data_IF_573612084180
#
_entry.id   IF_573612084180
#
_cell.length_a   1.000
_cell.length_b   1.000
_cell.length_c   1.000
_cell.angle_alpha   90.00
_cell.angle_beta   90.00
_cell.angle_gamma   90.00
#
_symmetry.space_group_name_H-M   'P 1'
#
loop_
_entity.id
_entity.type
_entity.pdbx_description
1 polymer ?
#
# COMPACT_ATOMS: atom_id res chain seq x y z
N UNK A 1 2.76 5.24 24.31
CA UNK A 1 2.69 4.14 22.89
C UNK A 1 2.66 2.56 23.48
N UNK A 2 1.38 2.41 22.82
CA UNK A 2 1.51 0.55 23.46
C UNK A 2 2.57 -0.19 22.52
N UNK A 3 3.28 -1.15 23.54
CA UNK A 3 4.25 -1.51 23.53
C UNK A 3 4.54 -2.59 22.55
N UNK A 4 2.73 -3.03 21.88
CA UNK A 4 2.82 -3.98 20.78
C UNK A 4 2.63 -3.13 19.18
N UNK A 5 2.23 -1.91 19.67
CA UNK A 5 1.99 -0.92 18.26
C UNK A 5 3.43 -0.86 18.18
N UNK A 6 4.53 -0.05 18.83
CA UNK A 6 6.25 -0.20 18.93
C UNK A 6 6.08 -1.32 18.05
N UNK A 7 6.40 -2.61 18.57
CA UNK A 7 7.10 -4.06 18.25
C UNK A 7 6.12 -3.90 16.72
N UNK A 8 4.86 -4.28 16.50
CA UNK A 8 4.57 -3.93 15.23
C UNK A 8 5.06 -2.79 14.04
N UNK A 9 5.54 -1.91 14.46
CA UNK A 9 5.81 -0.52 13.66
C UNK A 9 7.34 -1.25 13.29
N UNK A 10 7.98 -1.70 13.91
CA UNK A 10 9.24 -2.26 14.05
C UNK A 10 9.72 -3.48 13.17
N UNK A 11 8.85 -4.31 12.89
CA UNK A 11 8.69 -5.70 12.13
C UNK A 11 8.23 -4.88 10.62
N UNK A 12 7.15 -4.57 10.83
CA UNK A 12 6.95 -3.77 9.45
C UNK A 12 8.08 -3.00 8.60
N UNK A 13 8.34 -2.21 9.43
CA UNK A 13 9.74 -1.54 9.18
C UNK A 13 10.68 -2.58 8.13
N UNK A 14 11.52 -3.17 9.32
CA UNK A 14 11.94 -4.72 8.87
C UNK A 14 11.91 -4.96 7.65
N UNK A 15 10.68 -5.52 7.24
CA UNK A 15 10.15 -6.27 6.26
C UNK A 15 9.91 -5.20 5.08
N UNK A 16 9.72 -3.65 5.30
CA UNK A 16 9.77 -3.08 3.61
C UNK A 16 11.15 -2.37 3.61
N UNK A 17 11.88 -2.38 4.21
CA UNK A 17 13.31 -2.19 4.36
C UNK A 17 13.66 -3.56 3.54
N UNK A 18 13.60 -4.55 3.49
CA UNK A 18 13.83 -5.78 2.75
C UNK A 18 13.34 -5.45 1.38
N UNK A 19 11.95 -5.26 1.66
CA UNK A 19 11.06 -5.57 0.27
C UNK A 19 11.14 -4.49 -0.73
N UNK A 20 11.22 -3.34 -0.05
CA UNK A 20 11.68 -2.05 -0.94
C UNK A 20 12.66 -2.24 -2.30
N UNK A 21 13.61 -3.02 -2.69
CA UNK A 21 14.90 -3.34 -3.24
C UNK A 21 13.92 -4.01 -4.74
N UNK A 22 13.21 -5.14 -4.14
CA UNK A 22 12.60 -6.25 -4.48
C UNK A 22 11.02 -5.49 -5.62
N UNK A 23 10.24 -4.55 -4.87
CA UNK A 23 9.08 -3.59 -5.04
C UNK A 23 9.62 -2.65 -6.09
N UNK A 24 10.44 -2.15 -6.03
CA UNK A 24 10.71 -1.35 -7.32
C UNK A 24 11.14 -1.49 -8.07
N UNK A 25 11.75 -3.42 -8.45
CA UNK A 25 11.88 -3.79 -9.85
C UNK A 25 10.87 -4.11 -10.08
N UNK A 26 9.60 -4.56 -9.68
CA UNK A 26 8.30 -4.88 -10.08
C UNK A 26 7.38 -3.76 -10.08
N UNK A 27 7.17 -2.71 -9.45
CA UNK A 27 6.36 -1.71 -9.61
C UNK A 27 6.68 -0.37 -9.49
N UNK A 28 7.58 -0.18 -10.88
CA UNK A 28 7.57 1.11 -10.94
C UNK A 28 6.79 1.90 -12.01
N UNK A 29 6.04 1.00 -12.77
CA UNK A 29 4.85 1.84 -13.43
C UNK A 29 3.94 1.96 -12.88
N UNK A 30 2.64 2.64 -12.86
CA UNK A 30 1.26 2.85 -12.75
C UNK A 30 0.36 2.21 -13.13
N UNK A 31 1.26 2.15 -14.56
CA UNK A 31 0.09 0.92 -15.14
C UNK A 31 -0.03 -0.56 -15.20
N UNK A 32 0.81 -1.10 -14.43
CA UNK A 32 0.72 -2.48 -13.63
C UNK A 32 0.43 -2.78 -12.43
N UNK A 33 -0.23 -3.62 -12.39
CA UNK A 33 -0.83 -4.20 -10.92
C UNK A 33 -1.74 -3.29 -9.60
N UNK A 34 -1.15 -3.07 -8.80
CA UNK A 34 -2.02 -2.15 -7.94
C UNK A 34 -2.32 -0.88 -8.26
N UNK A 35 -1.16 -0.37 -8.59
CA UNK A 35 -0.95 1.20 -9.24
C UNK A 35 -1.59 1.45 -10.27
N UNK A 36 -2.55 0.57 -11.19
CA UNK A 36 -3.50 1.10 -11.90
C UNK A 36 -4.63 1.71 -11.59
N UNK A 37 -4.75 2.03 -9.95
CA UNK A 37 -5.85 2.57 -9.67
C UNK A 37 -5.24 4.47 -9.42
N UNK A 38 -4.15 4.26 -9.74
CA UNK A 38 -3.19 5.37 -9.46
C UNK A 38 -3.60 6.39 -10.42
N UNK A 39 -4.08 6.47 -11.32
CA UNK A 39 -4.26 7.08 -12.40
C UNK A 39 -5.96 7.77 -12.59
N UNK A 40 -6.69 7.18 -11.98
CA UNK A 40 -8.33 7.15 -11.13
C UNK A 40 -8.01 8.00 -9.75
N UNK A 41 -7.42 8.04 -8.99
CA UNK A 41 -7.26 8.38 -7.65
C UNK A 41 -6.33 9.75 -8.39
N UNK A 42 -5.68 10.07 -9.38
CA UNK A 42 -5.38 11.57 -9.71
C UNK A 42 -5.84 12.03 -10.13
N UNK A 43 -6.85 11.80 -11.28
CA UNK A 43 -8.02 12.04 -11.81
C UNK A 43 -9.24 12.77 -10.41
N UNK A 44 -9.51 11.93 -9.46
CA UNK A 44 -10.59 12.14 -8.73
C UNK A 44 -10.13 13.34 -7.65
N UNK A 45 -8.37 13.87 -7.40
CA UNK A 45 -8.14 15.09 -6.79
C UNK A 45 -8.14 15.89 -7.44
N UNK A 46 -7.67 16.36 -8.82
CA UNK A 46 -7.40 17.28 -9.92
C UNK A 46 -6.63 17.56 -9.56
N UNK A 47 -5.24 17.38 -9.62
CA UNK A 47 -4.03 17.87 -9.36
C UNK A 47 -3.83 18.76 -10.57
N UNK A 48 -3.83 20.51 -9.76
CA UNK A 48 -3.33 21.75 -10.74
C UNK A 48 -1.60 21.55 -11.06
N UNK A 49 -1.24 22.19 -11.89
CA UNK A 49 0.01 22.32 -12.07
C UNK A 49 0.80 23.25 -11.25
N UNK A 50 0.24 24.04 -10.45
CA UNK A 50 0.81 24.98 -9.64
C UNK A 50 0.67 24.15 -7.73
N UNK A 51 0.10 22.84 -7.52
CA UNK A 51 -0.33 22.34 -6.58
C UNK A 51 1.25 22.14 -5.64
N UNK A 52 0.89 22.12 -4.32
CA UNK A 52 1.75 21.48 -3.59
C UNK A 52 1.16 20.10 -3.16
N UNK A 53 1.75 18.80 -3.38
CA UNK A 53 1.35 17.78 -3.02
C UNK A 53 2.32 16.60 -1.98
N UNK A 54 1.71 16.27 -1.30
CA UNK A 54 2.07 15.70 0.12
C UNK A 54 1.89 13.68 -0.02
N UNK A 55 2.68 12.76 -0.60
CA UNK A 55 2.37 11.42 -1.23
C UNK A 55 3.00 11.28 0.26
N UNK A 56 1.84 10.51 1.10
CA UNK A 56 1.83 9.32 2.66
C UNK A 56 2.00 8.09 1.91
N UNK A 57 3.57 7.37 2.26
CA UNK A 57 3.76 6.07 2.51
C UNK A 57 4.14 6.03 0.53
N UNK A 58 4.53 6.92 0.77
CA UNK A 58 5.34 6.76 -1.09
C UNK A 58 6.49 5.93 -1.67
N UNK A 59 6.95 5.10 -0.23
CA UNK A 59 7.34 3.79 -0.63
C UNK A 59 8.68 4.07 -1.88
N UNK A 60 9.05 3.53 -2.96
CA UNK A 60 10.18 3.92 -3.84
C UNK A 60 9.74 4.93 -4.74
N UNK A 61 8.62 6.20 -4.56
CA UNK A 61 8.21 7.12 -5.32
C UNK A 61 7.56 7.11 -6.95
N UNK A 62 6.70 5.36 -6.92
CA UNK A 62 6.39 5.34 -8.60
C UNK A 62 5.31 6.60 -8.64
N UNK A 63 4.18 6.62 -7.11
CA UNK A 63 3.11 7.55 -7.61
C UNK A 63 3.49 8.88 -7.52
N UNK A 64 4.66 9.05 -6.56
CA UNK A 64 5.05 10.45 -6.23
C UNK A 64 5.71 10.95 -7.77
N UNK A 65 6.50 10.21 -8.33
CA UNK A 65 7.04 10.85 -10.18
C UNK A 65 5.75 10.87 -10.74
N UNK A 66 4.68 10.04 -10.42
CA UNK A 66 3.39 10.17 -11.47
C UNK A 66 3.00 11.68 -11.22
N UNK A 67 2.44 11.78 -10.08
CA UNK A 67 2.27 13.20 -9.57
C UNK A 67 3.17 14.29 -10.03
N UNK A 68 4.34 14.22 -9.72
CA UNK A 68 5.43 15.34 -10.32
C UNK A 68 5.26 15.54 -11.99
N UNK A 69 5.04 14.51 -12.57
CA UNK A 69 5.01 14.70 -14.16
C UNK A 69 3.44 15.53 -14.46
N UNK A 70 2.34 15.77 -13.50
CA UNK A 70 1.17 16.59 -13.59
C UNK A 70 1.46 18.08 -13.10
N UNK A 71 2.49 18.13 -12.47
CA UNK A 71 3.02 19.55 -12.08
C UNK A 71 3.42 20.16 -13.01
N UNK A 72 3.98 21.31 -12.78
CA UNK A 72 4.37 22.69 -13.33
C UNK A 72 5.55 22.84 -12.77
N UNK A 73 6.13 24.09 -13.16
CA UNK A 73 7.36 24.71 -12.92
C UNK A 73 6.98 25.36 -11.28
N UNK A 74 6.33 26.01 -10.95
CA UNK A 74 5.95 26.21 -9.85
C UNK A 74 5.30 25.09 -8.69
N UNK A 75 4.51 23.79 -9.19
CA UNK A 75 4.22 22.97 -8.58
C UNK A 75 5.44 22.23 -7.82
N UNK A 76 4.72 21.63 -6.96
CA UNK A 76 6.05 20.78 -6.23
C UNK A 76 5.35 19.54 -5.39
N UNK A 77 6.24 18.44 -4.81
CA UNK A 77 5.49 16.89 -4.36
C UNK A 77 6.42 16.72 -3.34
N UNK A 78 5.91 16.37 -2.02
CA UNK A 78 7.25 15.65 -1.36
C UNK A 78 6.68 14.36 -0.69
N UNK A 79 7.28 13.43 -0.86
CA UNK A 79 6.83 11.71 -0.27
C UNK A 79 7.68 11.99 0.63
N UNK A 80 6.74 11.31 1.46
CA UNK A 80 6.93 10.70 2.88
C UNK A 80 6.90 9.45 3.41
N UNK A 81 8.00 8.51 3.46
CA UNK A 81 7.70 6.72 4.21
C UNK A 81 8.92 6.39 5.34
N UNK A 82 7.95 5.66 5.90
CA UNK A 82 9.16 4.99 7.25
C UNK A 82 9.98 4.34 7.03
N UNK A 83 10.38 3.94 5.70
CA UNK A 83 11.18 2.67 5.20
C UNK A 83 12.62 3.70 4.64
N UNK A 84 13.83 3.75 5.37
CA UNK A 84 14.75 4.72 4.79
C UNK A 84 15.25 3.86 3.69
N UNK A 85 15.21 2.68 3.12
CA UNK A 85 15.78 2.10 1.75
C UNK A 85 14.69 2.71 1.10
N UNK A 86 13.97 2.09 1.25
CA UNK A 86 12.57 3.07 0.12
C UNK A 86 12.84 4.12 -0.43
N UNK A 87 13.03 4.81 0.75
CA UNK A 87 13.71 6.57 0.71
C UNK A 87 14.89 7.05 -0.29
N UNK A 88 15.94 6.04 0.01
CA UNK A 88 16.83 5.78 -0.64
C UNK A 88 17.02 5.89 -1.91
N UNK A 89 16.06 4.81 -2.62
CA UNK A 89 16.02 4.45 -3.83
C UNK A 89 14.98 5.33 -4.55
N UNK A 90 14.11 6.24 -3.85
CA UNK A 90 13.18 7.04 -4.49
C UNK A 90 13.91 8.59 -4.88
N UNK A 91 15.02 8.81 -4.14
CA UNK A 91 15.72 9.73 -3.90
C UNK A 91 16.81 9.38 -5.13
N UNK A 92 17.07 8.68 -5.02
CA UNK A 92 18.35 7.48 -6.62
C UNK A 92 17.71 7.65 -7.55
N UNK A 93 16.38 7.42 -7.59
CA UNK A 93 15.51 7.20 -8.81
C UNK A 93 15.07 8.44 -9.85
N UNK A 94 14.69 9.81 -8.67
CA UNK A 94 14.31 10.70 -9.00
C UNK A 94 15.20 12.16 -8.80
N UNK A 95 16.87 11.78 -8.58
CA UNK A 95 17.63 12.67 -8.67
C UNK A 95 17.38 13.84 -9.32
N UNK A 96 17.09 13.45 -10.77
CA UNK A 96 17.32 14.79 -11.80
C UNK A 96 16.22 15.64 -11.95
N UNK A 97 15.00 15.43 -10.47
CA UNK A 97 13.65 16.46 -10.91
C UNK A 97 14.12 17.27 -9.69
N UNK A 98 13.68 18.39 -10.22
CA UNK A 98 13.76 19.28 -9.13
C UNK A 98 12.93 20.12 -8.24
N UNK A 99 11.57 19.89 -8.76
CA UNK A 99 10.08 20.06 -7.78
C UNK A 99 9.70 18.69 -7.30
N UNK A 100 10.71 17.81 -6.73
CA UNK A 100 10.46 16.81 -5.81
C UNK A 100 11.31 16.05 -4.88
N UNK A 101 11.01 15.81 -3.54
CA UNK A 101 11.81 15.94 -2.57
C UNK A 101 11.08 14.24 -1.93
N UNK A 102 11.89 13.78 -0.94
CA UNK A 102 11.42 12.27 -0.26
C UNK A 102 12.08 12.72 0.67
N UNK A 103 11.44 12.72 1.93
CA UNK A 103 11.77 12.09 3.52
C UNK A 103 11.59 11.30 4.32
N UNK A 104 12.24 10.59 5.18
CA UNK A 104 11.93 9.44 6.13
C UNK A 104 11.63 9.98 7.35
N UNK A 105 10.01 9.63 7.19
CA UNK A 105 9.17 10.09 8.40
C UNK A 105 7.74 9.25 8.61
N UNK A 106 7.53 8.94 9.76
CA UNK A 106 6.22 8.19 10.08
C UNK A 106 4.42 8.67 9.74
N UNK A 107 3.97 8.51 9.07
CA UNK A 107 2.87 8.94 8.61
C UNK A 107 1.68 8.88 10.17
N UNK A 108 2.55 8.38 10.94
CA UNK A 108 1.73 8.93 12.44
C UNK A 108 2.24 9.92 13.29
N UNK A 109 3.36 10.33 12.58
CA UNK A 109 4.47 10.68 13.78
C UNK A 109 4.95 12.09 12.56
N UNK A 110 4.03 13.25 12.49
CA UNK A 110 4.69 14.31 11.64
C UNK A 110 3.59 15.31 11.31
N UNK A 111 4.21 16.58 11.56
CA UNK A 111 3.84 17.89 11.38
C UNK A 111 4.53 18.68 10.52
N UNK A 112 4.17 19.32 9.10
CA UNK A 112 4.42 20.15 9.07
C UNK A 112 3.60 21.38 8.74
N UNK A 113 4.60 23.06 8.82
CA UNK A 113 4.40 23.92 8.75
C UNK A 113 3.69 24.74 7.92
N UNK A 114 4.31 24.20 6.16
CA UNK A 114 3.47 24.40 5.10
C UNK A 114 2.40 23.22 4.70
N UNK A 115 1.41 23.96 4.29
CA UNK A 115 0.13 23.66 4.08
C UNK A 115 -0.11 23.04 2.49
N UNK A 116 -0.77 21.66 2.01
CA UNK A 116 -0.50 21.38 0.79
C UNK A 116 -2.05 21.11 0.24
N UNK A 117 -1.79 21.55 -1.48
CA UNK A 117 -3.47 21.38 -1.94
C UNK A 117 -4.11 19.98 -2.14
N UNK A 118 -2.97 18.93 -2.08
CA UNK A 118 -3.21 17.91 -2.25
C UNK A 118 -2.70 16.67 -0.95
N UNK A 119 -3.33 16.21 -0.68
CA UNK A 119 -2.60 14.58 0.16
C UNK A 119 -3.04 13.32 -0.50
N UNK A 120 -2.12 12.28 -0.54
CA UNK A 120 -2.20 11.34 -1.33
C UNK A 120 -1.70 10.47 -0.40
N UNK A 121 -2.89 8.89 0.02
CA UNK A 121 -1.89 7.75 0.35
C UNK A 121 -2.47 6.64 -0.30
N UNK A 122 -1.69 5.90 -0.88
CA UNK A 122 -2.37 4.81 -1.49
C UNK A 122 -1.27 3.66 -1.55
N UNK A 123 -2.94 2.49 -0.88
CA UNK A 123 -2.31 1.51 -0.55
C UNK A 123 -1.52 0.74 0.74
N UNK A 124 -1.44 2.00 2.02
CA UNK A 124 -0.83 1.89 2.91
C UNK A 124 -1.96 2.21 4.15
N UNK A 125 -2.70 2.61 4.16
CA UNK A 125 -3.66 3.29 5.31
C UNK A 125 -3.84 1.99 6.23
N UNK A 126 -4.43 0.97 5.70
CA UNK A 126 -4.26 -0.17 6.18
C UNK A 126 -3.41 -1.12 7.35
N UNK A 127 -1.96 -0.60 6.89
CA UNK A 127 -0.80 -0.74 7.44
C UNK A 127 -0.57 0.03 8.94
N UNK A 128 -1.17 1.35 8.99
CA UNK A 128 -1.00 1.94 10.44
C UNK A 128 -1.82 1.22 11.60
N UNK A 129 -1.20 1.10 12.55
CA UNK A 129 -1.32 0.80 13.75
C UNK A 129 -2.86 1.27 14.23
N UNK A 130 -2.05 3.02 14.29
CA UNK A 130 -3.04 4.16 14.80
C UNK A 130 -3.54 4.98 13.23
N UNK A 131 -4.16 4.08 12.57
CA UNK A 131 -5.21 4.77 11.40
C UNK A 131 -5.72 6.09 11.46
N UNK A 132 -6.63 6.49 12.74
CA UNK A 132 -6.88 7.75 12.80
C UNK A 132 -5.74 8.77 12.94
N UNK A 133 -4.55 8.52 13.82
CA UNK A 133 -3.24 9.23 14.08
C UNK A 133 -2.89 9.74 13.02
N UNK A 134 -2.76 8.61 11.72
CA UNK A 134 -1.74 8.88 10.40
C UNK A 134 -2.96 10.15 9.62
N UNK A 135 -4.25 9.48 9.58
CA UNK A 135 -5.10 10.83 8.80
C UNK A 135 -5.57 11.92 9.52
N UNK A 136 -5.59 12.33 10.92
CA UNK A 136 -5.59 13.54 11.61
C UNK A 136 -4.09 13.98 10.76
N UNK A 137 -3.02 14.01 11.19
CA UNK A 137 -1.90 13.86 10.48
C UNK A 137 -2.23 14.59 8.99
N UNK A 138 -2.67 14.06 8.14
CA UNK A 138 -3.04 14.39 6.73
C UNK A 138 -4.20 15.33 6.77
N UNK A 139 -4.70 15.48 7.46
CA UNK A 139 -5.74 16.25 7.56
C UNK A 139 -5.59 17.46 7.69
N UNK A 140 -4.34 17.54 9.33
CA UNK A 140 -3.85 18.91 9.52
C UNK A 140 -2.39 19.13 8.43
N UNK A 141 -2.14 18.76 7.53
CA UNK A 141 -1.19 18.99 6.63
C UNK A 141 -1.79 19.59 5.27
N UNK A 142 -3.06 19.90 5.48
CA UNK A 142 -4.20 20.50 3.79
C UNK A 142 -4.37 21.59 4.18
N UNK A 143 -4.47 22.19 3.31
CA UNK A 143 -4.91 23.97 3.36
C UNK A 143 -6.36 23.82 3.57
N UNK A 144 -7.40 24.95 3.96
CA UNK A 144 -8.73 24.64 4.03
C UNK A 144 -9.24 23.83 3.01
N UNK A 145 -8.90 24.56 1.55
CA UNK A 145 -9.90 23.76 0.63
C UNK A 145 -9.27 22.59 -0.25
N UNK A 146 -8.33 22.02 0.71
CA UNK A 146 -7.33 20.83 0.05
C UNK A 146 -7.70 19.68 0.22
N UNK A 147 -7.31 18.60 -1.07
CA UNK A 147 -8.14 17.30 -0.81
C UNK A 147 -7.69 16.40 -0.25
N UNK A 148 -8.03 15.39 0.04
CA UNK A 148 -6.99 14.20 0.39
C UNK A 148 -7.55 12.76 -0.64
N UNK A 149 -6.84 12.31 -1.08
CA UNK A 149 -6.91 11.03 -2.10
C UNK A 149 -6.22 9.77 -1.61
N UNK A 150 -7.04 8.84 -1.39
CA UNK A 150 -7.16 7.61 -0.55
C UNK A 150 -7.22 6.65 -1.57
N UNK A 151 -6.39 5.17 -1.51
CA UNK A 151 -6.96 4.21 -2.39
C UNK A 151 -6.51 2.86 -1.41
N UNK A 152 -7.32 2.12 -1.13
CA UNK A 152 -7.29 0.79 -0.25
C UNK A 152 -7.66 -0.46 -1.18
N UNK A 153 -7.29 -1.53 -0.47
CA UNK A 153 -7.95 -2.56 -1.25
C UNK A 153 -9.37 -3.00 -1.23
N UNK A 154 -9.87 -3.25 -2.04
CA UNK A 154 -11.31 -3.83 -1.31
C UNK A 154 -11.13 -5.30 -0.41
N UNK A 155 -12.40 -5.94 0.14
CA UNK A 155 -12.38 -7.06 1.06
C UNK A 155 -11.77 -8.11 0.42
N UNK A 156 -11.24 -9.10 1.32
CA UNK A 156 -10.46 -10.41 1.09
C UNK A 156 -10.94 -10.66 -0.12
N UNK A 157 -12.41 -10.83 -0.12
CA UNK A 157 -13.58 -11.86 -1.32
C UNK A 157 -12.68 -11.38 -2.62
N UNK A 158 -12.64 -9.73 -2.51
CA UNK A 158 -12.38 -9.16 -4.10
C UNK A 158 -11.20 -9.07 -4.72
N UNK A 159 -10.63 -9.17 -3.60
CA UNK A 159 -8.57 -9.22 -4.18
C UNK A 159 -7.92 -10.77 -3.67
N UNK A 160 -8.40 -11.57 -4.61
CA UNK A 160 -8.20 -13.26 -4.71
C UNK A 160 -6.49 -13.52 -5.13
N UNK A 161 -5.70 -12.49 -5.11
CA UNK A 161 -4.64 -12.55 -5.21
C UNK A 161 -3.78 -13.04 -4.25
N UNK A 162 -4.15 -11.82 -3.08
CA UNK A 162 -3.34 -11.71 -1.93
C UNK A 162 -4.57 -12.64 -0.91
N UNK A 163 -5.32 -12.63 -0.62
CA UNK A 163 -6.20 -13.80 0.08
C UNK A 163 -6.33 -14.89 0.11
N UNK A 164 -6.01 -15.89 -1.19
CA UNK A 164 -5.91 -17.19 -1.52
C UNK A 164 -4.65 -17.85 -0.40
N UNK A 165 -3.47 -16.65 -0.91
CA UNK A 165 -2.31 -16.98 -0.31
C UNK A 165 -2.28 -16.94 1.76
N UNK A 166 -2.97 -15.92 1.89
CA UNK A 166 -3.20 -15.54 3.22
C UNK A 166 -4.23 -16.42 4.43
N UNK A 167 -5.43 -16.61 3.78
CA UNK A 167 -6.16 -17.46 4.70
C UNK A 167 -5.62 -18.92 4.23
N UNK A 168 -4.64 -19.26 3.56
CA UNK A 168 -4.10 -20.71 3.54
C UNK A 168 -2.88 -20.73 4.44
N UNK A 169 -2.12 -19.24 4.36
CA UNK A 169 -1.06 -19.05 5.74
C UNK A 169 -1.47 -19.32 7.11
N UNK A 170 -2.08 -18.65 7.39
CA UNK A 170 -3.03 -18.41 8.48
C UNK A 170 -3.67 -20.24 9.18
N UNK A 171 -3.94 -20.87 7.99
CA UNK A 171 -4.78 -22.12 8.89
C UNK A 171 -3.43 -23.41 8.75
N UNK A 172 -2.28 -23.10 7.89
CA UNK A 172 -1.10 -23.91 7.75
C UNK A 172 0.62 -23.70 8.65
N UNK A 173 0.60 -22.27 9.13
CA UNK A 173 1.38 -21.50 9.41
C UNK A 173 1.07 -21.28 11.07
N UNK A 174 1.11 -21.81 11.95
CA UNK A 174 1.18 -21.23 13.30
C UNK A 174 2.01 -19.82 13.65
N UNK A 175 0.90 -19.04 13.90
CA UNK A 175 1.07 -17.38 14.84
C UNK A 175 2.37 -16.71 13.30
N UNK A 176 1.35 -16.77 12.04
CA UNK A 176 1.62 -16.30 10.74
C UNK A 176 1.30 -14.86 11.01
N UNK A 177 0.27 -14.25 11.57
CA UNK A 177 -0.19 -12.83 11.69
C UNK A 177 0.39 -12.88 13.21
N UNK A 178 1.51 -12.11 13.52
CA UNK A 178 2.04 -12.12 14.81
C UNK A 178 0.94 -10.42 15.70
N UNK A 179 1.12 -10.80 16.84
CA UNK A 179 0.19 -9.27 17.99
C UNK A 179 1.04 -8.51 17.46
N UNK A 180 -0.39 -7.47 17.38
CA UNK A 180 -0.46 -6.11 16.84
C UNK A 180 -0.72 -5.94 15.47
N UNK A 181 -0.54 -7.16 14.49
CA UNK A 181 -0.90 -6.57 13.25
C UNK A 181 -2.42 -6.64 12.94
N UNK A 182 -2.53 -5.40 12.11
CA UNK A 182 -3.98 -4.89 12.22
C UNK A 182 -4.53 -5.44 10.89
N UNK A 183 -6.05 -5.74 11.19
CA UNK A 183 -6.66 -6.40 9.99
C UNK A 183 -6.75 -5.67 8.73
N UNK A 184 -5.88 -6.29 8.00
CA UNK A 184 -5.60 -5.35 6.47
C UNK A 184 -6.98 -5.08 5.81
N UNK A 185 -8.01 -5.76 6.07
CA UNK A 185 -9.32 -5.65 5.45
C UNK A 185 -10.56 -5.08 6.37
N UNK A 186 -9.70 -4.00 7.04
CA UNK A 186 -10.60 -3.22 8.22
C UNK A 186 -10.83 -1.92 7.06
N UNK A 187 -10.65 -1.83 6.31
CA UNK A 187 -11.29 -0.21 5.37
C UNK A 187 -11.52 -1.38 3.80
N UNK A 188 -11.31 -2.11 3.77
CA UNK A 188 -12.29 -3.35 2.60
C UNK A 188 -13.76 -3.02 2.14
N UNK A 189 -14.15 -2.38 2.52
CA UNK A 189 -15.60 -1.73 2.20
C UNK A 189 -15.86 0.07 2.46
N UNK A 190 -16.81 0.11 1.50
CA UNK A 190 -17.34 1.52 1.65
C UNK A 190 -17.16 2.31 2.65
N UNK A 191 -18.45 1.44 3.53
CA UNK A 191 -18.66 1.95 5.10
C UNK A 191 -17.38 2.06 5.63
N UNK A 192 -17.04 1.42 5.91
CA UNK A 192 -15.90 1.03 7.00
C UNK A 192 -15.00 2.38 6.86
N UNK A 193 -14.64 2.59 5.46
CA UNK A 193 -13.65 3.40 5.06
C UNK A 193 -13.92 4.79 5.19
N UNK A 194 -15.21 5.19 4.83
CA UNK A 194 -16.41 6.39 4.86
C UNK A 194 -16.19 6.42 6.44
N UNK A 195 -16.13 5.49 7.33
CA UNK A 195 -16.54 5.98 8.34
C UNK A 195 -15.31 6.36 9.28
N UNK A 196 -14.26 5.29 8.82
CA UNK A 196 -12.99 5.79 9.49
C UNK A 196 -11.93 6.95 8.85
N UNK A 197 -12.71 7.70 7.86
CA UNK A 197 -12.19 8.82 7.16
C UNK A 197 -13.30 10.21 7.87
N UNK A 198 -14.46 10.02 7.77
CA UNK A 198 -14.95 11.07 9.18
C UNK A 198 -14.81 10.92 10.19
N UNK A 199 -14.48 10.64 11.14
CA UNK A 199 -13.81 10.24 12.36
C UNK A 199 -12.10 10.97 12.21
N UNK A 200 -11.94 10.75 11.24
CA UNK A 200 -10.99 12.05 11.48
C UNK A 200 -10.94 13.46 10.70
N UNK A 201 -12.21 13.56 10.73
CA UNK A 201 -12.92 14.83 10.63
C UNK A 201 -12.84 15.18 8.94
N UNK A 202 -12.82 14.43 7.82
CA UNK A 202 -13.42 14.93 6.65
C UNK A 202 -14.41 14.81 6.38
N UNK A 203 -15.07 15.95 5.31
CA UNK A 203 -16.58 15.56 4.64
C UNK A 203 -16.64 15.60 3.12
N UNK A 204 -17.64 15.67 2.78
CA UNK A 204 -17.67 15.62 1.31
C UNK A 204 -16.70 14.70 0.50
N UNK A 205 -17.15 13.45 1.44
CA UNK A 205 -16.33 11.64 1.21
C UNK A 205 -17.19 11.12 -0.31
N UNK A 206 -15.95 10.93 -1.23
CA UNK A 206 -16.59 10.06 -1.97
C UNK A 206 -15.87 8.89 -2.16
N UNK A 207 -16.42 7.81 -2.53
CA UNK A 207 -15.71 6.49 -2.76
C UNK A 207 -15.83 6.11 -4.29
N UNK A 208 -15.56 5.52 -4.99
CA UNK A 208 -15.27 4.70 -6.26
C UNK A 208 -14.71 3.64 -6.03
N UNK A 209 -15.35 2.78 -6.52
CA UNK A 209 -14.54 1.05 -6.96
C UNK A 209 -13.81 1.44 -8.23
N UNK A 210 -12.93 0.63 -8.29
CA UNK A 210 -11.93 0.20 -9.30
C UNK A 210 -11.90 -1.50 -9.56
N UNK A 211 -12.64 -2.07 -9.89
CA UNK A 211 -11.93 -3.42 -11.04
C UNK A 211 -11.08 -3.11 -11.78
N UNK A 212 -9.80 -3.48 -11.67
CA UNK A 212 -8.48 -4.11 -12.62
C UNK A 212 -8.32 -5.58 -12.26
N UNK A 213 -8.30 -6.44 -13.97
CA UNK A 213 -7.46 -7.55 -14.19
C UNK A 213 -5.84 -7.16 -14.13
N UNK A 214 -5.93 -8.08 -13.17
CA UNK A 214 -4.38 -9.21 -13.18
C UNK A 214 -3.98 -10.02 -13.09
N UNK A 215 -3.35 -10.94 -14.61
CA UNK A 215 -3.22 -12.14 -14.82
C UNK A 215 -1.46 -12.29 -14.51
N UNK A 216 -1.68 -13.54 -13.21
CA UNK A 216 0.01 -13.44 -12.45
C UNK A 216 0.81 -14.45 -13.12
N UNK A 217 0.15 -14.64 -14.46
CA UNK A 217 0.61 -16.33 -15.15
C UNK A 217 0.50 -17.70 -14.64
N UNK A 218 0.43 -18.82 -14.92
CA UNK A 218 0.59 -20.08 -14.63
C UNK A 218 0.62 -19.80 -12.79
N UNK A 219 -0.34 -21.30 -12.30
CA UNK A 219 0.29 -21.34 -10.73
C UNK A 219 1.35 -21.18 -10.04
N UNK A 220 2.06 -21.71 -11.19
CA UNK A 220 3.63 -21.80 -10.18
C UNK A 220 4.35 -20.41 -10.69
N UNK A 221 4.21 -19.93 -11.77
CA UNK A 221 4.56 -18.21 -11.37
C UNK A 221 4.02 -17.82 -10.80
N UNK A 222 2.61 -17.54 -10.56
CA UNK A 222 2.00 -17.09 -9.02
C UNK A 222 2.70 -17.40 -8.23
N UNK A 223 2.90 -18.82 -7.80
CA UNK A 223 3.58 -18.97 -6.75
C UNK A 223 5.25 -18.24 -6.44
N UNK A 224 5.86 -18.69 -7.48
CA UNK A 224 7.17 -18.13 -7.62
C UNK A 224 6.99 -16.72 -7.12
N UNK A 225 6.57 -16.22 -7.91
CA UNK A 225 6.41 -14.81 -7.57
C UNK A 225 6.10 -14.22 -6.41
N UNK A 226 5.31 -14.64 -6.52
CA UNK A 226 4.32 -14.21 -4.37
C UNK A 226 5.47 -14.21 -3.47
N UNK A 227 6.06 -15.38 -3.56
CA UNK A 227 6.79 -15.85 -2.42
C UNK A 227 8.70 -14.93 -2.48
N UNK A 228 8.62 -15.08 -3.67
CA UNK A 228 10.02 -14.72 -4.02
C UNK A 228 9.87 -12.82 -3.70
N UNK A 229 8.85 -12.18 -4.08
CA UNK A 229 8.91 -11.00 -4.54
C UNK A 229 7.88 -10.07 -3.25
N UNK A 230 7.07 -10.83 -2.54
CA UNK A 230 5.79 -10.10 -1.68
C UNK A 230 6.24 -10.70 -0.16
N UNK A 231 6.78 -11.98 -0.16
CA UNK A 231 6.38 -12.33 1.55
C UNK A 231 7.98 -13.07 1.34
N UNK A 232 9.08 -12.31 1.80
CA UNK A 232 10.19 -12.75 2.73
C UNK A 232 9.79 -13.93 4.01
N UNK A 233 8.58 -13.41 5.17
CA UNK A 233 8.45 -14.24 6.12
C UNK A 233 8.00 -14.94 6.04
N UNK A 234 7.00 -15.17 4.78
CA UNK A 234 6.39 -16.04 4.08
C UNK A 234 6.96 -17.53 4.11
N UNK A 235 7.84 -17.13 2.96
CA UNK A 235 8.91 -18.11 2.84
C UNK A 235 9.71 -18.84 3.81
N UNK A 236 10.06 -17.79 4.82
CA UNK A 236 11.02 -18.77 5.21
C UNK A 236 10.10 -19.76 6.69
N UNK A 237 9.18 -19.25 6.95
CA UNK A 237 8.11 -20.07 7.76
C UNK A 237 7.59 -21.05 6.90
N UNK A 238 6.76 -20.85 5.83
CA UNK A 238 6.50 -22.36 5.17
C UNK A 238 7.90 -22.96 4.76
N UNK A 239 9.08 -22.60 4.80
CA UNK A 239 10.29 -23.76 4.54
C UNK A 239 10.80 -24.04 6.06
N UNK A 240 10.47 -23.58 6.88
CA UNK A 240 10.51 -24.27 8.45
C UNK A 240 9.57 -25.32 8.49
N UNK A 241 8.41 -25.56 7.41
CA UNK A 241 7.15 -26.73 7.95
C UNK A 241 7.68 -27.73 7.05
N UNK A 242 6.86 -29.07 7.82
CA UNK A 242 7.75 -30.34 6.98
C UNK A 242 6.70 -30.46 5.82
N UNK A 243 7.69 -31.20 5.27
CA UNK A 243 6.94 -31.64 3.47
C UNK A 243 5.46 -31.93 3.50
N UNK A 244 4.91 -32.65 4.44
CA UNK A 244 3.90 -32.96 3.92
C UNK A 244 2.58 -31.58 3.84
N UNK A 245 3.27 -30.99 5.01
CA UNK A 245 2.14 -29.51 5.52
C UNK A 245 2.93 -28.41 4.37
N UNK A 246 4.03 -28.31 3.96
CA UNK A 246 4.27 -27.70 2.58
C UNK A 246 3.39 -28.32 1.33
N UNK A 247 3.24 -29.18 1.15
CA UNK A 247 2.47 -29.74 0.35
C UNK A 247 0.85 -29.45 0.23
N UNK A 248 0.29 -29.80 1.22
CA UNK A 248 -0.50 -29.51 1.67
C UNK A 248 -1.26 -27.70 1.41
N UNK A 249 -0.54 -26.89 2.29
CA UNK A 249 -0.79 -25.54 2.15
C UNK A 249 -0.77 -24.95 0.58
N UNK A 250 0.86 -25.34 -0.25
CA UNK A 250 0.83 -25.09 -1.84
C UNK A 250 -0.72 -25.71 -2.38
N UNK A 251 -0.86 -26.68 -2.23
CA UNK A 251 -2.13 -27.27 -3.15
C UNK A 251 -3.71 -26.60 -2.57
N UNK A 252 -3.55 -25.96 -1.14
CA UNK A 252 -4.56 -25.22 -0.87
C UNK A 252 -4.90 -24.09 -1.50
N UNK A 253 -3.63 -23.21 -1.36
CA UNK A 253 -3.33 -21.67 -2.70
C UNK A 253 -3.54 -22.26 -3.77
N UNK A 254 -3.23 -23.67 -4.56
CA UNK A 254 -3.66 -23.69 -5.66
C UNK A 254 -5.15 -23.97 -6.16
N UNK A 255 -5.94 -24.73 -5.27
CA UNK A 255 -7.22 -25.00 -5.22
C UNK A 255 -8.00 -23.17 -5.34
N UNK A 256 -7.54 -22.27 -4.14
CA UNK A 256 -8.25 -21.65 -4.04
C UNK A 256 -7.69 -20.54 -5.36
N UNK A 257 -7.08 -20.75 -5.66
CA UNK A 257 -6.77 -19.75 -7.08
C UNK A 257 -7.24 -20.27 -8.37
N UNK A 258 -7.75 -21.62 -7.92
CA UNK A 258 -8.62 -22.15 -9.66
C UNK A 258 -10.00 -21.72 -9.50
N UNK A 259 -10.65 -21.33 -8.44
CA UNK A 259 -12.16 -20.85 -8.53
C UNK A 259 -12.16 -19.69 -8.75
N UNK A 260 -11.01 -18.45 -9.16
CA UNK A 260 -11.14 -17.62 -9.83
C UNK A 260 -11.04 -17.53 -11.06
N UNK A 261 -10.00 -18.88 -11.55
CA UNK A 261 -9.53 -18.59 -12.98
C UNK A 261 -11.40 -19.09 -13.93
N UNK A 262 -11.94 -20.24 -13.31
CA UNK A 262 -13.14 -20.17 -13.86
C UNK A 262 -14.36 -19.19 -13.98
N UNK A 263 -13.75 -18.20 -12.92
CA UNK A 263 -15.27 -17.19 -13.11
C UNK A 263 -15.22 -15.91 -14.29
N UNK A 264 -13.56 -16.64 -14.79
CA UNK A 264 -13.15 -15.31 -16.37
C UNK A 264 -13.09 -15.98 -17.43
N UNK A 265 -14.32 -16.94 -17.85
CA UNK A 265 -14.72 -18.15 -19.06
C UNK A 265 -16.04 -17.73 -18.92
N UNK A 266 -16.34 -17.18 -18.69
CA UNK A 266 -17.94 -16.48 -19.38
C UNK A 266 -17.72 -14.92 -20.25
#
# INVERSE_FOLDING_TARGET
MNSIHSEYKQRNLKIWNEVAPRYHKRWTSVNKGPFQSTKKLIELVKINKNYHVLDVACGTGAVTKYIQKKLGKSGYVLGIDTSTIAIKIAKKWNEKNKNLDFVNIDAENFAFSKKFDVVTCQYALFFFPNAQKALKNMKNSLKKSGLIGISVHGSKDNVPFFSSILDSATKYIPDYVPPGTPNLDRFGTKSALKTEVRKAGFSNIIIKEFIFNYNPGKFEDYWNNYIKYIAKPLKEKFNALEYSKRSEFKNAVKEKTLQYTKKMVI
#
